data_IF_824052081467
#
_entry.id   IF_824052081467
#
_cell.length_a   1.000
_cell.length_b   1.000
_cell.length_c   1.000
_cell.angle_alpha   90.00
_cell.angle_beta   90.00
_cell.angle_gamma   90.00
#
_symmetry.space_group_name_H-M   'P 1'
#
loop_
_entity.id
_entity.type
_entity.pdbx_description
1 polymer ?
#
# COMPACT_ATOMS: atom_id res chain seq x y z
N UNK A 1 -13.38 7.43 -7.96
CA UNK A 1 -13.31 8.28 -6.92
C UNK A 1 -12.89 9.84 -7.13
N UNK A 2 -11.58 10.13 -7.50
CA UNK A 2 -11.35 12.19 -7.71
C UNK A 2 -12.48 12.51 -8.90
N UNK A 3 -12.83 11.91 -9.85
CA UNK A 3 -13.87 12.45 -10.40
C UNK A 3 -15.16 12.84 -9.83
N UNK A 4 -15.45 11.52 -8.81
CA UNK A 4 -16.54 12.25 -8.24
C UNK A 4 -16.61 13.12 -7.20
N UNK A 5 -15.25 13.16 -6.76
CA UNK A 5 -15.06 13.95 -5.94
C UNK A 5 -15.30 15.51 -6.50
N UNK A 6 -14.48 15.87 -7.37
CA UNK A 6 -14.78 16.93 -7.99
C UNK A 6 -16.09 17.35 -9.02
N UNK A 7 -17.41 16.56 -8.84
CA UNK A 7 -18.66 16.69 -9.17
C UNK A 7 -18.99 17.26 -8.55
N UNK A 8 -19.41 17.04 -7.05
CA UNK A 8 -19.72 16.87 -5.94
C UNK A 8 -19.05 18.44 -5.12
N UNK A 9 -17.79 18.77 -5.48
CA UNK A 9 -17.30 20.12 -5.07
C UNK A 9 -17.92 21.01 -6.04
N UNK A 10 -18.01 20.97 -7.57
CA UNK A 10 -19.02 21.68 -7.90
C UNK A 10 -20.06 21.97 -8.07
N UNK A 11 -20.59 20.84 -7.61
CA UNK A 11 -22.10 20.60 -7.21
C UNK A 11 -22.83 21.59 -5.48
N UNK A 12 -21.69 21.20 -4.98
CA UNK A 12 -21.79 22.06 -3.66
C UNK A 12 -21.17 23.85 -3.66
N UNK A 13 -21.06 24.32 -5.01
CA UNK A 13 -20.11 25.49 -4.92
C UNK A 13 -21.42 26.27 -5.70
N UNK A 14 -22.17 25.12 -6.80
CA UNK A 14 -23.25 25.77 -7.60
C UNK A 14 -24.38 25.87 -6.63
N UNK A 15 -24.48 25.27 -5.38
CA UNK A 15 -25.47 25.11 -4.64
C UNK A 15 -25.42 26.67 -3.72
N UNK A 16 -23.93 26.84 -3.55
CA UNK A 16 -23.31 27.73 -1.93
C UNK A 16 -23.09 29.14 -3.09
N UNK A 17 -23.08 29.20 -4.36
CA UNK A 17 -22.68 30.51 -4.94
C UNK A 17 -23.56 31.75 -4.64
N UNK A 18 -24.88 31.52 -5.12
CA UNK A 18 -25.87 32.28 -4.37
C UNK A 18 -25.52 33.36 -3.16
N UNK A 19 -25.14 32.76 -2.30
CA UNK A 19 -24.70 32.90 -0.70
C UNK A 19 -23.43 33.48 -0.66
N UNK A 20 -22.60 33.34 -1.92
CA UNK A 20 -21.29 33.31 -1.59
C UNK A 20 -20.44 34.87 -1.99
N UNK A 21 -21.86 35.34 -3.11
CA UNK A 21 -21.79 35.98 -4.31
C UNK A 21 -20.09 35.88 -5.04
N UNK A 22 -20.93 34.62 -5.36
CA UNK A 22 -19.67 33.82 -6.87
C UNK A 22 -20.69 33.53 -7.85
N UNK A 23 -20.06 33.56 -9.08
CA UNK A 23 -21.10 32.78 -10.35
C UNK A 23 -20.90 31.81 -10.55
N UNK A 24 -20.92 31.07 -9.79
CA UNK A 24 -20.52 29.31 -9.87
C UNK A 24 -19.38 28.96 -9.64
N UNK A 25 -19.48 27.17 -10.01
CA UNK A 25 -18.24 26.43 -9.98
C UNK A 25 -17.41 26.88 -11.09
N UNK A 26 -17.81 27.54 -12.35
CA UNK A 26 -16.80 27.65 -13.78
C UNK A 26 -16.57 29.75 -13.51
N UNK A 27 -16.83 30.01 -12.59
CA UNK A 27 -15.78 31.19 -12.41
C UNK A 27 -14.38 30.94 -11.60
N UNK A 28 -13.86 32.31 -11.79
CA UNK A 28 -12.27 32.31 -12.00
C UNK A 28 -12.07 32.20 -9.93
N UNK A 29 -13.06 33.19 -9.60
CA UNK A 29 -13.31 34.15 -8.27
C UNK A 29 -13.09 32.11 -7.55
N UNK A 30 -13.90 31.51 -7.90
CA UNK A 30 -14.60 30.06 -7.66
C UNK A 30 -13.60 28.91 -7.49
N UNK A 31 -12.55 28.97 -8.27
CA UNK A 31 -11.47 28.17 -8.21
C UNK A 31 -10.74 27.72 -6.90
N UNK A 32 -10.20 28.53 -6.34
CA UNK A 32 -9.41 28.09 -4.83
C UNK A 32 -10.45 27.24 -3.89
N UNK A 33 -11.23 27.76 -3.75
CA UNK A 33 -12.21 26.97 -2.74
C UNK A 33 -12.69 25.63 -3.96
N UNK A 34 -13.10 25.66 -5.08
CA UNK A 34 -13.64 24.29 -5.56
C UNK A 34 -12.62 23.62 -5.65
N UNK A 35 -10.74 23.37 -5.90
CA UNK A 35 -10.05 22.89 -5.67
C UNK A 35 -9.76 22.65 -4.05
N UNK A 36 -10.18 23.23 -3.23
CA UNK A 36 -10.03 22.61 -2.24
C UNK A 36 -10.72 21.91 -1.38
N UNK A 37 -12.25 21.77 -2.12
CA UNK A 37 -13.10 21.32 -1.72
C UNK A 37 -13.33 19.69 -1.99
N UNK A 38 -12.55 20.08 -3.60
CA UNK A 38 -12.53 18.46 -4.39
C UNK A 38 -11.13 17.74 -3.49
N UNK A 39 -10.30 18.66 -3.04
CA UNK A 39 -9.03 17.73 -2.63
C UNK A 39 -9.54 17.20 -1.18
N UNK A 40 -10.51 18.29 -0.56
CA UNK A 40 -10.82 17.91 0.85
C UNK A 40 -11.73 16.53 0.81
N UNK A 41 -12.41 16.77 -0.36
CA UNK A 41 -13.66 15.15 -0.40
C UNK A 41 -12.75 13.81 -0.92
N UNK A 42 -11.63 14.44 -1.94
CA UNK A 42 -11.20 13.13 -1.87
C UNK A 42 -10.49 12.26 -0.94
N UNK A 43 -9.85 13.20 0.02
CA UNK A 43 -9.16 13.09 1.35
C UNK A 43 -10.10 12.04 2.09
N UNK A 44 -11.28 12.57 2.51
CA UNK A 44 -12.66 11.67 2.94
C UNK A 44 -12.97 10.31 2.34
N UNK A 45 -12.88 10.17 1.11
CA UNK A 45 -12.56 8.87 0.50
C UNK A 45 -11.65 8.10 0.45
N UNK A 46 -10.48 8.33 1.02
CA UNK A 46 -9.34 7.69 1.13
C UNK A 46 -9.40 6.44 2.10
N UNK A 47 -9.94 5.74 2.93
CA UNK A 47 -10.18 4.93 4.24
C UNK A 47 -10.83 3.84 3.09
N UNK A 48 -12.17 4.66 2.21
CA UNK A 48 -12.79 3.18 1.50
C UNK A 48 -11.86 3.23 0.10
N UNK A 49 -11.33 4.05 -0.75
CA UNK A 49 -10.30 3.49 -1.35
C UNK A 49 -8.75 2.48 -0.86
N UNK A 50 -8.37 2.41 0.96
CA UNK A 50 -7.65 1.90 0.95
C UNK A 50 -8.42 0.74 1.76
N UNK A 51 -9.11 0.38 1.93
CA UNK A 51 -10.07 -0.63 1.90
C UNK A 51 -10.22 -2.01 1.11
N UNK A 52 -10.31 -1.23 -0.22
CA UNK A 52 -10.32 -2.22 -1.65
C UNK A 52 -9.23 -2.36 -1.67
N UNK A 53 -7.78 -1.82 -1.59
CA UNK A 53 -6.69 -1.87 -1.62
C UNK A 53 -6.17 -3.20 -0.41
N UNK A 54 -6.18 -3.47 0.42
CA UNK A 54 -5.84 -3.78 1.60
C UNK A 54 -6.67 -5.26 1.29
N UNK A 55 -8.10 -5.33 0.09
CA UNK A 55 -8.52 -6.90 0.42
C UNK A 55 -7.84 -7.32 -1.13
N UNK A 56 -6.80 -6.39 -2.11
CA UNK A 56 -6.12 -6.99 -3.54
C UNK A 56 -5.00 -7.60 -2.94
N UNK A 57 -4.33 -6.86 -1.83
CA UNK A 57 -3.34 -7.17 -1.52
C UNK A 57 -3.31 -8.56 -0.57
N UNK A 58 -4.77 -8.44 0.16
CA UNK A 58 -4.81 -10.10 1.01
C UNK A 58 -4.51 -11.27 0.17
N UNK A 59 -5.41 -10.57 -0.97
CA UNK A 59 -5.69 -12.25 -1.82
C UNK A 59 -4.40 -12.75 -2.86
N UNK A 60 -3.38 -11.15 -3.31
CA UNK A 60 -2.35 -11.29 -3.95
C UNK A 60 -1.10 -12.21 -3.01
N UNK A 61 -1.17 -11.98 -1.67
CA UNK A 61 -0.07 -12.70 -0.67
C UNK A 61 -0.69 -14.04 -0.64
N UNK A 62 -1.64 -14.08 -0.65
CA UNK A 62 -1.97 -15.44 -0.30
C UNK A 62 -1.98 -16.34 -1.91
N UNK A 63 -2.26 -15.17 -2.73
CA UNK A 63 -1.66 -16.50 -4.19
C UNK A 63 -0.12 -16.82 -4.69
N UNK A 64 0.77 -15.63 -3.54
CA UNK A 64 2.14 -15.78 -3.81
C UNK A 64 2.31 -16.69 -2.69
N UNK A 65 1.82 -17.19 -1.53
CA UNK A 65 2.13 -18.48 -0.92
C UNK A 65 2.01 -19.37 -1.64
N UNK A 66 0.50 -19.58 -1.76
CA UNK A 66 0.27 -20.88 -3.10
C UNK A 66 0.93 -20.89 -3.76
N UNK A 67 1.95 -20.12 -4.54
CA UNK A 67 2.38 -20.32 -5.94
C UNK A 67 3.69 -20.29 -5.66
N UNK A 68 4.17 -20.01 -4.52
CA UNK A 68 6.02 -20.16 -4.34
C UNK A 68 6.07 -21.22 -3.47
N UNK A 69 4.90 -21.85 -2.71
CA UNK A 69 4.78 -22.81 -1.11
C UNK A 69 6.66 -22.49 -0.48
N UNK A 70 6.72 -20.95 -0.19
CA UNK A 70 7.98 -20.57 0.50
C UNK A 70 7.81 -19.85 1.18
N UNK A 71 7.26 -19.86 2.56
CA UNK A 71 6.79 -18.93 3.41
C UNK A 71 7.97 -18.04 4.23
N UNK A 72 8.93 -18.60 4.17
CA UNK A 72 10.27 -18.04 4.88
C UNK A 72 10.91 -16.71 3.95
N UNK A 73 11.23 -17.24 2.25
CA UNK A 73 11.36 -16.24 1.97
C UNK A 73 10.58 -15.08 1.81
N UNK A 74 9.63 -15.36 1.60
CA UNK A 74 7.50 -14.83 1.76
C UNK A 74 8.26 -13.55 2.60
N UNK A 75 8.76 -13.84 4.19
CA UNK A 75 8.93 -13.35 5.50
C UNK A 75 10.01 -12.69 5.34
N UNK A 76 10.64 -13.26 4.90
CA UNK A 76 11.89 -12.22 4.06
C UNK A 76 11.87 -10.84 3.71
N UNK A 77 11.16 -10.99 2.48
CA UNK A 77 10.91 -10.07 1.40
C UNK A 77 10.11 -9.57 2.46
N UNK A 78 8.97 -9.21 3.28
CA UNK A 78 8.44 -8.71 3.63
C UNK A 78 9.24 -7.79 4.68
N UNK A 79 9.91 -8.07 5.49
CA UNK A 79 10.92 -7.69 6.13
C UNK A 79 11.89 -7.02 5.90
N UNK A 80 12.40 -7.15 4.53
CA UNK A 80 13.06 -6.14 3.75
C UNK A 80 12.38 -4.79 3.40
N UNK A 81 11.03 -5.10 2.55
CA UNK A 81 10.47 -3.79 2.01
C UNK A 81 9.90 -3.08 3.38
N UNK A 82 9.66 -3.66 4.72
CA UNK A 82 9.47 -2.70 5.38
C UNK A 82 10.35 -1.78 6.13
N UNK A 83 11.87 -2.45 5.96
CA UNK A 83 12.73 -1.74 6.52
C UNK A 83 13.10 -0.92 5.50
N UNK A 84 13.31 -0.89 3.91
CA UNK A 84 13.55 -0.08 3.19
C UNK A 84 12.42 1.32 2.92
N UNK A 85 10.92 0.80 3.38
CA UNK A 85 10.13 1.90 3.76
C UNK A 85 9.78 2.64 4.87
N UNK A 86 10.73 2.27 6.22
CA UNK A 86 10.40 2.85 7.36
C UNK A 86 9.25 2.58 8.13
N UNK A 87 8.48 1.41 7.57
CA UNK A 87 7.26 1.16 7.83
C UNK A 87 6.80 0.41 9.40
N UNK A 88 6.15 0.90 10.34
CA UNK A 88 5.94 0.56 11.38
C UNK A 88 5.35 -0.61 11.70
N UNK A 89 5.50 -1.52 12.98
CA UNK A 89 5.02 -2.36 12.73
C UNK A 89 4.10 -2.72 13.27
N UNK A 90 3.70 -2.31 14.12
CA UNK A 90 2.45 -1.93 14.44
C UNK A 90 1.47 -0.45 14.97
N UNK A 91 1.14 -0.46 13.53
CA UNK A 91 0.44 1.26 13.13
C UNK A 91 -0.71 0.99 14.33
N UNK A 92 -1.28 2.53 15.05
CA UNK A 92 -2.09 2.37 15.83
C UNK A 92 -3.77 2.06 14.99
N UNK A 93 -4.51 1.55 15.40
CA UNK A 93 -5.26 0.79 14.90
C UNK A 93 -6.37 2.15 13.38
N UNK A 94 -6.76 3.28 13.94
CA UNK A 94 -7.25 4.71 13.66
C UNK A 94 -6.15 5.17 12.76
N UNK A 95 -5.00 5.15 12.79
CA UNK A 95 -4.63 5.70 12.15
C UNK A 95 -4.06 4.58 10.51
N UNK A 96 -4.29 2.92 10.83
CA UNK A 96 -3.99 2.29 10.41
C UNK A 96 -5.59 2.09 9.18
N UNK A 97 -6.53 2.61 9.65
CA UNK A 97 -8.08 1.99 9.06
C UNK A 97 -8.01 3.43 8.34
N UNK A 98 -7.50 4.95 8.43
CA UNK A 98 -7.71 5.80 7.88
C UNK A 98 -6.63 5.86 6.58
N UNK A 99 -5.92 5.61 7.14
CA UNK A 99 -3.88 6.04 6.60
C UNK A 99 -3.58 4.82 5.34
N UNK A 100 -3.49 3.99 6.50
CA UNK A 100 -2.81 2.64 6.18
C UNK A 100 -3.53 1.83 4.97
N UNK A 101 -2.55 2.32 3.66
CA UNK A 101 -3.40 1.61 2.15
C UNK A 101 -3.22 -0.28 2.36
N UNK A 102 -2.22 -0.33 2.96
CA UNK A 102 -1.78 -1.86 3.20
C UNK A 102 -2.16 -2.76 4.21
N UNK A 103 -2.07 -3.86 4.50
CA UNK A 103 -2.38 -4.68 5.74
C UNK A 103 -1.12 -4.72 6.37
N UNK A 104 -1.43 -4.27 7.71
CA UNK A 104 0.21 -4.29 8.84
C UNK A 104 0.84 -5.47 8.78
N UNK A 105 2.41 -5.79 8.83
CA UNK A 105 2.93 -6.82 8.78
C UNK A 105 2.82 -7.92 9.92
N UNK A 106 2.35 -7.60 11.06
CA UNK A 106 2.07 -8.99 11.69
C UNK A 106 0.86 -10.03 11.09
N UNK A 107 -0.32 -8.74 10.43
CA UNK A 107 -1.59 -9.60 9.99
C UNK A 107 -0.79 -10.24 8.54
N UNK A 108 -0.33 -10.07 7.68
CA UNK A 108 0.55 -10.58 6.79
C UNK A 108 1.65 -11.83 7.16
N UNK A 109 2.19 -12.03 8.02
CA UNK A 109 3.44 -12.70 8.60
C UNK A 109 2.20 -13.66 9.23
N UNK A 110 1.17 -13.80 10.08
CA UNK A 110 0.33 -14.77 10.16
C UNK A 110 -0.14 -15.21 9.28
N UNK A 111 -0.05 -15.15 8.08
CA UNK A 111 -0.81 -15.69 6.87
C UNK A 111 0.18 -16.45 6.26
N UNK A 112 1.52 -16.34 6.37
CA UNK A 112 2.52 -16.79 5.91
C UNK A 112 2.90 -18.00 7.03
N UNK A 113 2.46 -17.87 8.30
CA UNK A 113 2.63 -19.08 9.17
C UNK A 113 1.84 -20.16 9.25
N UNK A 114 0.43 -19.67 8.88
CA UNK A 114 -0.74 -20.70 8.22
C UNK A 114 -0.22 -21.36 6.73
N UNK A 115 0.68 -20.93 6.62
CA UNK A 115 1.03 -21.82 4.94
C UNK A 115 1.95 -23.02 5.72
N UNK A 116 1.79 -23.50 4.36
CA UNK A 116 2.57 -25.24 4.47
C UNK A 116 3.85 -24.51 3.89
N UNK A 117 5.05 -25.20 4.60
CA UNK A 117 6.29 -25.09 3.64
C UNK A 117 6.68 -25.91 2.89
N UNK A 118 7.06 -25.59 1.71
CA UNK A 118 7.90 -26.54 0.69
C UNK A 118 9.20 -27.05 1.15
N UNK A 119 10.10 -28.41 1.18
CA UNK A 119 11.15 -28.49 1.37
C UNK A 119 12.27 -27.31 0.99
N UNK A 120 12.88 -27.24 1.97
CA UNK A 120 14.13 -25.99 1.21
C UNK A 120 14.59 -26.63 0.32
N UNK A 121 14.74 -26.17 -0.74
CA UNK A 121 15.83 -26.16 -1.69
C UNK A 121 17.04 -25.75 -1.23
N UNK A 122 17.97 -26.83 -0.47
CA UNK A 122 19.20 -25.70 -0.23
C UNK A 122 19.84 -25.15 -1.52
N UNK A 123 19.99 -23.70 -0.91
CA UNK A 123 20.81 -23.28 -2.03
C UNK A 123 22.12 -23.75 -1.96
N UNK A 124 22.59 -24.10 -3.07
CA UNK A 124 24.12 -24.56 -3.47
C UNK A 124 25.03 -23.82 -3.48
N UNK A 125 25.89 -23.81 -2.03
CA UNK A 125 26.86 -22.85 -1.73
C UNK A 125 27.66 -22.42 -3.32
N UNK A 126 27.83 -20.96 -3.07
CA UNK A 126 28.80 -20.53 -4.32
C UNK A 126 30.02 -21.77 -4.03
N UNK A 127 30.59 -21.73 -5.72
CA UNK A 127 31.20 -22.81 -5.91
C UNK A 127 32.42 -22.03 -5.40
N UNK A 128 33.03 -22.47 -4.49
CA UNK A 128 34.75 -22.27 -4.10
C UNK A 128 35.60 -22.74 -5.19
N UNK A 129 35.84 -21.57 -6.05
CA UNK A 129 36.90 -21.96 -6.52
C UNK A 129 38.12 -22.32 -5.60
N UNK A 130 38.59 -23.57 -6.00
CA UNK A 130 39.71 -24.28 -5.20
C UNK A 130 40.68 -23.61 -6.06
N UNK A 131 41.73 -21.75 -5.28
CA UNK A 131 43.10 -21.75 -5.83
C UNK A 131 43.94 -22.89 -5.33
N UNK A 132 44.30 -23.54 -6.30
CA UNK A 132 45.32 -24.23 -6.04
C UNK A 132 46.26 -23.61 -5.17
N UNK A 133 47.72 -24.60 -4.26
CA UNK A 133 48.11 -24.30 -3.38
C UNK A 133 49.52 -24.21 -4.47
N UNK A 134 50.55 -23.63 -4.95
CA UNK A 134 51.70 -23.99 -5.90
C UNK A 134 52.60 -25.35 -4.29
N UNK A 135 53.17 -26.58 -5.03
CA UNK A 135 53.52 -27.22 -4.77
C UNK A 135 54.76 -27.22 -4.40
N UNK A 136 55.52 -27.59 -3.46
CA UNK A 136 56.85 -27.42 -3.28
C UNK A 136 58.04 -27.97 -4.64
N UNK A 137 59.15 -27.08 -4.69
CA UNK A 137 60.19 -27.55 -5.62
C UNK A 137 60.70 -26.92 -4.87
#
# INVERSE_FOLDING_TARGET
MRLGGALLACLAIEAAAPYLGLGGAGDLAALPLTIALTLMLARLGLPLANAEARRDEVEADAFALRATSDPASYLSMLQKLRQMNLDEMTPGPLTQWLFGSHPPYPERALLALRSRPAPRRTRRGPHRHSGDPHGPR
#
